data_IF_199953061064
#
_entry.id   IF_199953061064
#
_cell.length_a   1.000
_cell.length_b   1.000
_cell.length_c   1.000
_cell.angle_alpha   90.00
_cell.angle_beta   90.00
_cell.angle_gamma   90.00
#
_symmetry.space_group_name_H-M   'P 1'
#
loop_
_entity.id
_entity.type
_entity.pdbx_description
1 polymer ?
#
# COMPACT_ATOMS: atom_id res chain seq x y z
N UNK A 1 2.59 0.91 -8.49
CA UNK A 1 3.21 0.91 -7.31
C UNK A 1 2.18 0.82 -6.02
N UNK A 2 2.10 -0.37 -5.22
CA UNK A 2 1.39 -0.46 -4.45
C UNK A 2 2.38 -0.42 -2.99
N UNK A 3 1.50 -0.32 -2.09
CA UNK A 3 2.02 -0.09 -0.26
C UNK A 3 3.13 -1.63 -0.11
N UNK A 4 2.85 -2.30 -0.52
CA UNK A 4 3.68 -3.56 -0.69
C UNK A 4 4.76 -3.52 -1.49
N UNK A 5 5.16 -3.37 -2.84
CA UNK A 5 6.15 -3.14 -3.45
C UNK A 5 7.40 -1.72 -2.40
N UNK A 6 6.54 -0.84 -2.28
CA UNK A 6 7.23 0.19 -1.69
C UNK A 6 8.16 -0.26 -0.37
N UNK A 7 7.27 -1.33 0.37
CA UNK A 7 7.73 -1.92 1.85
C UNK A 7 9.35 -3.22 1.09
N UNK A 8 8.41 -4.04 -0.14
CA UNK A 8 9.52 -4.66 -0.51
C UNK A 8 11.04 -4.35 -1.09
N UNK A 9 10.88 -3.33 -2.06
CA UNK A 9 11.90 -2.50 -2.15
C UNK A 9 12.91 -2.13 -0.55
N UNK A 10 12.32 -1.38 0.14
CA UNK A 10 12.99 -1.14 1.11
C UNK A 10 13.76 -2.37 1.88
N UNK A 11 12.68 -3.02 2.35
CA UNK A 11 13.64 -4.67 3.31
C UNK A 11 14.54 -5.37 1.65
N UNK A 12 14.55 -5.41 0.36
CA UNK A 12 15.61 -6.25 -0.26
C UNK A 12 16.60 -4.67 -0.47
N UNK A 13 16.92 -3.53 0.09
CA UNK A 13 17.97 -2.91 0.00
C UNK A 13 19.04 -3.22 1.04
N UNK A 14 19.08 -4.06 1.54
CA UNK A 14 19.70 -4.45 2.68
C UNK A 14 20.14 -5.96 2.49
N UNK A 15 20.83 -6.41 3.13
CA UNK A 15 21.85 -7.77 2.65
C UNK A 15 21.06 -8.61 3.63
N UNK A 16 20.70 -10.13 3.51
CA UNK A 16 20.19 -11.37 4.04
C UNK A 16 20.89 -11.15 5.68
N UNK A 17 21.80 -10.53 5.91
CA UNK A 17 22.54 -10.46 7.38
C UNK A 17 21.60 -9.58 8.13
N UNK A 18 21.36 -8.38 7.56
CA UNK A 18 21.28 -7.43 8.19
C UNK A 18 19.56 -6.64 8.10
N UNK A 19 18.97 -7.95 7.50
CA UNK A 19 17.37 -7.53 6.54
C UNK A 19 16.57 -7.49 8.31
N UNK A 20 16.76 -8.59 9.33
CA UNK A 20 15.70 -8.57 10.21
C UNK A 20 16.22 -7.49 11.38
N UNK A 21 17.22 -6.94 11.47
CA UNK A 21 17.94 -5.98 12.73
C UNK A 21 16.61 -4.70 11.75
N UNK A 22 16.98 -4.65 10.44
CA UNK A 22 16.53 -3.38 9.63
C UNK A 22 15.04 -3.49 9.52
N UNK A 23 14.39 -4.47 9.13
CA UNK A 23 12.95 -4.62 9.37
C UNK A 23 12.68 -4.48 10.61
N UNK A 24 12.95 -4.39 11.86
CA UNK A 24 12.77 -4.07 12.91
C UNK A 24 12.78 -2.65 13.22
N UNK A 25 14.00 -2.26 12.75
CA UNK A 25 14.35 -0.74 13.03
C UNK A 25 13.15 0.24 12.06
N UNK A 26 12.98 -0.06 11.02
CA UNK A 26 11.95 0.29 10.03
C UNK A 26 10.29 0.26 10.18
N UNK A 27 9.95 -1.14 11.37
CA UNK A 27 8.63 -1.12 11.65
C UNK A 27 8.26 -0.26 13.04
N UNK A 28 9.89 0.03 13.76
CA UNK A 28 9.52 0.78 15.05
C UNK A 28 9.06 2.02 14.61
N UNK A 29 10.32 2.77 13.50
CA UNK A 29 9.81 4.20 13.29
C UNK A 29 8.96 4.33 11.86
N UNK A 30 8.16 3.19 11.74
CA UNK A 30 7.21 3.17 10.72
C UNK A 30 5.96 4.24 11.25
N UNK A 31 4.90 5.18 10.60
CA UNK A 31 4.19 6.12 10.96
C UNK A 31 2.92 5.08 9.98
N UNK A 32 3.36 5.67 8.75
CA UNK A 32 2.37 5.71 7.74
C UNK A 32 3.03 5.18 6.42
N UNK A 33 2.61 4.07 5.73
CA UNK A 33 2.92 3.64 4.07
C UNK A 33 1.94 4.08 3.28
N UNK A 34 2.35 5.10 1.66
CA UNK A 34 1.46 5.79 1.32
C UNK A 34 2.04 5.68 -0.32
N UNK A 35 0.89 4.64 -1.33
CA UNK A 35 1.43 4.57 -2.46
C UNK A 35 0.37 5.48 -3.10
N UNK A 36 0.15 5.48 -4.34
CA UNK A 36 -0.24 6.82 -5.57
C UNK A 36 0.15 6.30 -6.78
N UNK A 37 -0.95 6.03 -7.53
CA UNK A 37 -0.78 6.27 -8.87
C UNK A 37 -1.69 7.27 -9.29
N UNK A 38 -1.66 7.89 -10.66
CA UNK A 38 -2.02 8.69 -11.36
C UNK A 38 -2.79 7.89 -12.68
N UNK A 39 -4.44 8.29 -12.95
CA UNK A 39 -4.88 7.81 -14.33
C UNK A 39 -5.54 8.99 -14.28
N UNK A 40 -5.99 8.63 -15.59
CA UNK A 40 -7.23 9.57 -16.35
C UNK A 40 -8.59 9.62 -15.73
N UNK A 41 -8.81 10.58 -15.28
CA UNK A 41 -10.07 11.01 -14.44
C UNK A 41 -11.33 10.86 -15.99
N UNK A 42 -12.59 11.24 -15.31
CA UNK A 42 -13.89 11.73 -15.81
C UNK A 42 -14.12 12.38 -16.86
N UNK A 43 -12.93 13.67 -16.27
CA UNK A 43 -13.11 14.91 -16.96
C UNK A 43 -11.36 14.96 -17.84
N UNK A 44 -10.82 13.88 -18.09
CA UNK A 44 -9.46 13.59 -19.10
C UNK A 44 -8.54 14.37 -18.64
N UNK A 45 -8.70 14.86 -17.18
CA UNK A 45 -7.35 14.74 -16.42
C UNK A 45 -6.59 13.80 -15.69
N UNK A 46 -5.73 14.55 -14.94
CA UNK A 46 -5.54 12.83 -14.10
C UNK A 46 -5.98 13.28 -12.94
N UNK A 47 -5.83 11.94 -11.92
CA UNK A 47 -6.69 11.66 -10.86
C UNK A 47 -5.64 11.02 -9.79
N UNK A 48 -5.04 11.00 -8.99
CA UNK A 48 -4.72 10.40 -8.44
C UNK A 48 -5.12 9.07 -7.68
N UNK A 49 -5.23 7.99 -7.41
CA UNK A 49 -5.61 6.92 -7.14
C UNK A 49 -4.27 6.52 -5.84
N UNK A 50 -5.02 6.51 -4.86
CA UNK A 50 -4.19 5.89 -3.22
C UNK A 50 -4.24 4.86 -2.76
N UNK A 51 -3.56 4.53 -1.75
CA UNK A 51 -3.57 3.22 -0.84
C UNK A 51 -2.56 3.93 0.22
N UNK A 52 -3.15 3.93 1.72
CA UNK A 52 -2.26 3.63 2.36
C UNK A 52 -2.93 3.18 3.97
N UNK A 53 -2.03 2.88 4.92
CA UNK A 53 -1.94 2.29 6.12
C UNK A 53 -1.08 3.20 7.03
N UNK A 54 -2.05 3.35 8.17
CA UNK A 54 -0.88 4.21 9.74
C UNK A 54 -1.06 3.02 10.32
N UNK A 55 0.21 2.84 11.06
CA UNK A 55 0.58 2.01 12.10
C UNK A 55 0.09 2.35 13.71
N UNK A 56 -0.40 1.64 13.90
CA UNK A 56 -0.29 1.70 15.88
C UNK A 56 0.64 0.78 15.78
N UNK A 57 0.82 0.68 17.86
CA UNK A 57 1.93 0.21 18.45
C UNK A 57 1.57 -1.46 18.36
N UNK A 58 -0.14 -2.02 18.17
CA UNK A 58 -0.12 -3.37 17.98
C UNK A 58 -0.47 -4.06 16.71
N UNK A 59 -0.09 -3.42 15.35
CA UNK A 59 0.01 -3.50 14.54
C UNK A 59 1.62 -4.02 14.63
N UNK A 60 2.28 -2.64 14.78
CA UNK A 60 3.76 -3.21 15.03
C UNK A 60 4.38 -3.71 15.55
N UNK A 61 3.46 -4.43 16.68
CA UNK A 61 4.13 -5.66 17.52
C UNK A 61 3.62 -7.15 16.70
N UNK A 62 2.73 -6.71 16.17
CA UNK A 62 2.07 -8.41 15.21
C UNK A 62 3.35 -8.12 14.54
N UNK A 63 3.29 -7.54 13.68
CA UNK A 63 4.65 -7.21 11.89
C UNK A 63 6.32 -7.53 12.55
N UNK A 64 6.64 -7.38 13.85
CA UNK A 64 7.91 -7.57 14.49
C UNK A 64 7.74 -9.19 14.79
N UNK A 65 6.44 -10.12 14.62
CA UNK A 65 6.61 -11.73 14.50
C UNK A 65 6.63 -12.00 13.01
N UNK A 66 6.90 -11.46 12.17
CA UNK A 66 6.97 -11.67 10.67
C UNK A 66 8.46 -11.84 10.45
N UNK A 67 8.37 -12.83 9.50
CA UNK A 67 9.64 -12.75 8.89
C UNK A 67 10.07 -11.73 7.26
N UNK A 68 11.28 -11.29 7.25
CA UNK A 68 11.33 -10.42 6.84
C UNK A 68 10.89 -10.69 4.86
N UNK A 69 11.31 -11.46 4.94
CA UNK A 69 10.10 -12.15 3.15
C UNK A 69 8.91 -11.70 3.06
N UNK A 70 7.62 -12.18 4.25
CA UNK A 70 6.75 -12.26 4.07
C UNK A 70 6.38 -10.76 4.93
N UNK A 71 6.99 -9.68 5.00
CA UNK A 71 6.95 -8.76 5.66
C UNK A 71 5.74 -7.89 4.82
N UNK A 72 6.24 -7.81 3.35
CA UNK A 72 5.76 -6.77 2.75
C UNK A 72 4.44 -7.41 2.29
N UNK A 73 4.13 -8.78 2.65
CA UNK A 73 1.85 -9.13 2.03
C UNK A 73 1.66 -8.77 2.94
N UNK A 74 2.26 -9.34 4.46
CA UNK A 74 1.53 -8.74 6.03
C UNK A 74 1.26 -7.70 6.23
N UNK A 75 1.83 -6.77 5.90
CA UNK A 75 1.42 -5.12 5.51
C UNK A 75 0.35 -4.78 4.46
N UNK A 76 0.00 -5.39 3.07
CA UNK A 76 -0.72 -5.41 2.33
C UNK A 76 -2.25 -6.08 2.78
N UNK A 77 -1.86 -7.06 3.68
CA UNK A 77 -2.83 -7.57 4.51
C UNK A 77 -3.49 -6.36 5.15
N UNK A 78 -2.54 -6.16 6.18
CA UNK A 78 -3.00 -5.18 7.26
C UNK A 78 -3.88 -3.81 6.26
N UNK A 79 -3.21 -3.00 5.47
CA UNK A 79 -4.25 -2.24 4.13
C UNK A 79 -5.31 -2.27 3.63
N UNK A 80 -5.50 -4.35 3.59
CA UNK A 80 -7.30 -4.38 2.66
C UNK A 80 -7.80 -4.25 4.16
N UNK A 81 -7.15 -4.81 5.21
CA UNK A 81 -8.36 -5.14 6.34
C UNK A 81 -8.69 -3.55 7.62
N UNK A 82 -7.27 -3.32 7.51
CA UNK A 82 -7.37 -1.33 8.46
C UNK A 82 -7.20 -0.23 7.47
N UNK A 83 -6.70 -0.39 6.28
CA UNK A 83 -6.37 0.58 5.47
C UNK A 83 -6.86 1.16 4.80
N UNK A 84 -6.63 1.84 4.01
CA UNK A 84 -7.60 2.83 2.68
C UNK A 84 -6.76 1.62 1.35
N UNK A 85 -7.64 0.90 0.67
CA UNK A 85 -6.91 0.13 -0.53
C UNK A 85 -7.32 1.17 -1.41
N UNK A 86 -6.63 1.03 -2.61
CA UNK A 86 -6.60 1.37 -4.07
C UNK A 86 -8.09 0.99 -4.56
N UNK A 87 -8.56 -0.33 -3.89
CA UNK A 87 -10.20 -1.04 -4.07
C UNK A 87 -11.18 0.11 -3.76
N UNK A 88 -10.73 0.23 -2.39
CA UNK A 88 -11.59 1.47 -1.75
C UNK A 88 -11.42 2.99 -2.15
N UNK A 89 -10.30 3.32 -2.33
CA UNK A 89 -9.90 4.91 -3.01
C UNK A 89 -10.54 4.96 -4.20
N UNK A 90 -10.71 3.79 -5.17
CA UNK A 90 -11.41 3.94 -6.92
C UNK A 90 -13.23 3.87 -6.56
N UNK A 91 -13.49 3.16 -5.25
CA UNK A 91 -15.10 2.75 -5.09
C UNK A 91 -15.24 4.61 -4.85
N UNK A 92 -14.61 5.19 -4.29
CA UNK A 92 -15.02 6.68 -3.78
C UNK A 92 -14.90 7.79 -4.83
N UNK A 93 -13.82 7.44 -5.50
CA UNK A 93 -13.56 8.00 -6.73
C UNK A 93 -14.82 8.07 -7.62
N UNK A 94 -15.34 6.51 -8.12
CA UNK A 94 -16.15 6.42 -8.64
C UNK A 94 -17.65 7.29 -8.05
N UNK A 95 -18.15 6.71 -6.84
CA UNK A 95 -18.90 7.45 -6.24
C UNK A 95 -19.06 9.44 -6.55
N UNK A 96 -17.65 9.83 -6.74
CA UNK A 96 -18.12 11.42 -6.50
C UNK A 96 -17.78 11.90 -8.46
N UNK A 97 -18.06 10.57 -8.66
CA UNK A 97 -17.64 10.79 -10.40
C UNK A 97 -16.53 11.61 -11.13
N UNK A 98 -15.57 11.22 -10.12
CA UNK A 98 -13.72 11.57 -10.37
C UNK A 98 -13.54 10.92 -11.61
N UNK A 99 -13.84 9.59 -11.76
CA UNK A 99 -13.37 8.49 -12.45
C UNK A 99 -14.42 7.75 -12.79
N UNK A 100 -14.54 7.14 -14.61
CA UNK A 100 -15.14 6.39 -15.18
C UNK A 100 -15.75 5.04 -14.49
N UNK A 101 -16.46 4.00 -14.89
CA UNK A 101 -16.87 2.43 -14.49
C UNK A 101 -15.42 2.07 -14.85
N UNK A 102 -15.15 2.38 -16.28
CA UNK A 102 -14.01 1.59 -17.10
C UNK A 102 -12.94 1.92 -16.53
N UNK A 103 -12.11 2.79 -15.62
CA UNK A 103 -11.10 3.32 -15.25
C UNK A 103 -11.38 2.39 -13.79
N UNK A 104 -12.53 3.00 -13.07
CA UNK A 104 -12.47 1.79 -12.16
C UNK A 104 -12.11 -0.09 -11.95
N UNK A 105 -12.88 -0.44 -13.06
CA UNK A 105 -12.40 -1.82 -13.39
C UNK A 105 -11.06 -2.19 -13.71
N UNK A 106 -10.05 -0.83 -14.41
CA UNK A 106 -8.74 -0.82 -14.99
C UNK A 106 -7.86 -0.93 -13.16
N UNK A 107 -8.65 0.36 -12.06
CA UNK A 107 -8.24 0.07 -10.86
C UNK A 107 -8.21 -1.26 -10.52
N UNK A 108 -9.21 -1.78 -10.74
CA UNK A 108 -9.52 -3.18 -9.76
C UNK A 108 -8.92 -4.10 -10.26
N UNK A 109 -8.23 -4.24 -11.33
CA UNK A 109 -7.66 -5.40 -12.15
C UNK A 109 -5.67 -5.45 -11.45
N UNK A 110 -5.39 -4.33 -11.04
CA UNK A 110 -4.10 -4.13 -10.92
C UNK A 110 -3.92 -2.94 -11.72
N UNK A 111 -4.42 -2.35 -12.45
CA UNK A 111 -3.64 -1.10 -13.39
C UNK A 111 -3.48 -2.16 -14.98
N UNK A 112 -4.03 -3.03 -14.87
CA UNK A 112 -4.00 -3.53 -16.26
C UNK A 112 -4.86 -3.37 -17.21
#
# INVERSE_FOLDING_TARGET
>A
MNCRTRVSRLVKAFGPEEAPAMAADILEALRVVIAQRLVIGADGRRVAVREWLFFDRAMRRALMHVPPVELATAIQEQVDRKGHSYRRDADDLLAAGRITPERHAYILRGFD
#
